data_IF_342931583526
#
_entry.id   IF_342931583526
#
_cell.length_a   1.000
_cell.length_b   1.000
_cell.length_c   1.000
_cell.angle_alpha   90.00
_cell.angle_beta   90.00
_cell.angle_gamma   90.00
#
_symmetry.space_group_name_H-M   'P 1'
#
loop_
_entity.id
_entity.type
_entity.pdbx_description
1 polymer ?
#
# COMPACT_ATOMS: atom_id res chain seq x y z
N UNK A 1 21.60 -16.11 -20.19
CA UNK A 1 20.99 -14.78 -20.11
C UNK A 1 20.24 -14.90 -18.60
N UNK A 2 20.47 -13.58 -17.82
CA UNK A 2 20.26 -13.23 -17.00
C UNK A 2 18.29 -13.42 -16.83
N UNK A 3 17.81 -13.93 -15.73
CA UNK A 3 16.29 -13.49 -15.88
C UNK A 3 15.85 -12.76 -15.79
N UNK A 4 15.80 -11.35 -15.73
CA UNK A 4 16.21 -9.96 -15.25
C UNK A 4 15.87 -10.16 -17.00
N UNK A 5 16.86 -9.73 -17.27
CA UNK A 5 16.68 -9.80 -18.92
C UNK A 5 15.72 -10.70 -19.91
N UNK A 6 15.59 -11.65 -19.46
CA UNK A 6 14.19 -12.43 -20.25
C UNK A 6 13.27 -12.00 -19.63
N UNK A 7 12.99 -11.56 -18.68
CA UNK A 7 11.64 -10.45 -18.16
C UNK A 7 11.21 -9.33 -18.51
N UNK A 8 12.90 -8.47 -18.93
CA UNK A 8 12.08 -7.24 -19.50
C UNK A 8 12.32 -7.22 -20.84
N UNK A 9 12.66 -8.52 -21.87
CA UNK A 9 12.62 -8.29 -23.16
C UNK A 9 11.17 -9.20 -23.52
N UNK A 10 10.33 -10.05 -22.44
CA UNK A 10 9.33 -10.57 -22.11
C UNK A 10 8.46 -9.21 -22.10
N UNK A 11 8.62 -8.57 -21.43
CA UNK A 11 7.57 -6.91 -21.31
C UNK A 11 7.27 -6.43 -22.47
N UNK A 12 8.73 -5.85 -23.09
CA UNK A 12 9.22 -5.06 -24.81
C UNK A 12 8.00 -6.07 -25.81
N UNK A 13 8.22 -6.78 -25.67
CA UNK A 13 7.45 -8.16 -26.88
C UNK A 13 6.15 -7.62 -27.03
N UNK A 14 5.23 -7.54 -25.33
CA UNK A 14 4.08 -7.17 -25.49
C UNK A 14 3.79 -5.96 -25.42
N UNK A 15 4.94 -4.57 -25.48
CA UNK A 15 4.56 -3.28 -24.74
C UNK A 15 6.04 -2.74 -25.34
N UNK A 16 6.30 -2.16 -26.53
CA UNK A 16 7.73 -2.01 -26.96
C UNK A 16 8.09 -0.73 -26.65
N UNK A 17 7.42 0.11 -26.19
CA UNK A 17 7.81 1.21 -25.99
C UNK A 17 7.66 2.01 -24.38
N UNK A 18 7.20 0.86 -23.89
CA UNK A 18 7.39 0.64 -22.19
C UNK A 18 8.59 0.87 -21.64
N UNK A 19 8.53 2.26 -20.54
CA UNK A 19 9.28 2.37 -19.53
C UNK A 19 9.02 2.85 -18.23
N UNK A 20 9.65 2.94 -17.51
CA UNK A 20 9.26 3.54 -16.13
C UNK A 20 9.38 5.40 -15.79
N UNK A 21 9.49 6.05 -16.87
CA UNK A 21 9.85 7.58 -16.93
C UNK A 21 8.67 7.97 -15.44
N UNK A 22 9.39 8.85 -15.05
CA UNK A 22 8.93 9.42 -13.92
C UNK A 22 7.66 10.37 -13.98
N UNK A 23 7.84 11.10 -15.16
CA UNK A 23 7.09 12.51 -15.77
C UNK A 23 5.69 12.26 -16.31
N UNK A 24 6.08 10.92 -16.88
CA UNK A 24 5.04 10.05 -17.98
C UNK A 24 4.06 9.69 -16.83
N UNK A 25 4.70 8.84 -15.80
CA UNK A 25 3.81 8.11 -14.45
C UNK A 25 2.96 9.18 -13.52
N UNK A 26 3.61 10.57 -13.43
CA UNK A 26 2.94 11.63 -12.45
C UNK A 26 1.60 11.76 -13.44
N UNK A 27 1.76 12.35 -14.76
CA UNK A 27 1.37 12.32 -16.07
C UNK A 27 -0.48 11.86 -15.75
N UNK A 28 -0.22 10.55 -15.64
CA UNK A 28 -1.57 9.44 -15.08
C UNK A 28 -1.96 9.97 -13.87
N UNK A 29 -1.15 10.45 -12.76
CA UNK A 29 -1.76 9.99 -11.73
C UNK A 29 -2.11 11.38 -11.59
N UNK A 30 -1.68 12.80 -12.00
CA UNK A 30 -2.89 14.07 -11.70
C UNK A 30 -3.31 14.08 -12.40
N UNK A 31 -3.88 13.36 -13.87
CA UNK A 31 -5.22 13.58 -14.13
C UNK A 31 -6.39 13.61 -13.41
N UNK A 32 -7.03 14.96 -13.13
CA UNK A 32 -7.79 15.19 -11.86
C UNK A 32 -9.28 14.23 -12.29
N UNK A 33 -9.97 13.54 -13.30
CA UNK A 33 -10.51 12.43 -13.74
C UNK A 33 -10.04 10.99 -13.09
N UNK A 34 -8.87 10.99 -13.01
CA UNK A 34 -8.19 9.88 -12.33
C UNK A 34 -8.52 9.73 -10.57
N UNK A 35 -8.54 8.69 -9.97
CA UNK A 35 -8.81 8.27 -8.20
C UNK A 35 -7.71 7.60 -8.01
N UNK A 36 -6.16 7.72 -8.16
CA UNK A 36 -5.68 6.79 -8.23
C UNK A 36 -5.36 6.39 -6.75
N UNK A 37 -5.40 4.80 -6.04
CA UNK A 37 -4.78 4.30 -4.90
C UNK A 37 -3.16 4.81 -5.03
N UNK A 38 -3.19 4.41 -3.08
CA UNK A 38 -1.83 3.97 -3.22
C UNK A 38 -0.88 3.52 -3.68
N UNK A 39 -1.46 2.22 -4.00
CA UNK A 39 -0.67 1.51 -5.12
C UNK A 39 0.03 1.34 -6.06
N UNK A 40 -0.29 3.00 -6.59
CA UNK A 40 0.07 3.62 -8.22
C UNK A 40 1.17 4.74 -7.88
N UNK A 41 1.32 4.69 -6.80
CA UNK A 41 2.06 5.75 -6.63
C UNK A 41 3.56 5.30 -6.94
N UNK A 42 4.21 5.82 -7.80
CA UNK A 42 5.81 6.01 -8.33
C UNK A 42 6.73 5.55 -7.19
N UNK A 43 6.99 6.29 -6.15
CA UNK A 43 8.00 5.86 -4.96
C UNK A 43 7.31 4.49 -3.96
N UNK A 44 6.17 4.52 -4.03
CA UNK A 44 5.91 2.99 -3.37
C UNK A 44 6.31 1.72 -4.06
N UNK A 45 5.82 2.20 -5.47
CA UNK A 45 6.66 0.98 -6.45
C UNK A 45 8.08 0.55 -5.77
N UNK A 46 8.94 1.72 -5.69
CA UNK A 46 9.93 1.70 -6.06
C UNK A 46 10.45 0.93 -4.78
N UNK A 47 9.55 1.87 -3.33
CA UNK A 47 9.77 1.64 -2.05
C UNK A 47 9.57 -0.45 -1.76
N UNK A 48 8.71 -0.90 -2.42
CA UNK A 48 8.50 -2.31 -2.33
C UNK A 48 9.34 -3.06 -3.52
N UNK A 49 10.47 -2.46 -4.53
CA UNK A 49 10.86 -3.17 -5.25
C UNK A 49 12.52 -3.19 -4.36
N UNK A 50 12.77 -2.15 -3.62
CA UNK A 50 13.64 -2.09 -3.02
C UNK A 50 13.41 -2.59 -1.30
N UNK A 51 12.35 -3.07 -0.63
CA UNK A 51 11.93 -3.92 0.00
C UNK A 51 11.99 -5.30 -0.43
N UNK A 52 12.19 -5.63 -1.00
CA UNK A 52 12.28 -6.86 -1.52
C UNK A 52 13.45 -7.65 -2.34
N UNK A 53 14.35 -6.63 -2.35
CA UNK A 53 15.57 -6.44 -3.24
C UNK A 53 16.81 -7.79 -2.67
N UNK A 54 16.53 -7.98 -1.72
CA UNK A 54 17.59 -9.34 -0.91
C UNK A 54 16.67 -10.68 -1.75
N UNK A 55 15.45 -10.51 -1.94
CA UNK A 55 14.49 -11.51 -2.10
C UNK A 55 14.55 -11.64 -4.24
N UNK A 56 15.53 -11.21 -4.27
CA UNK A 56 15.65 -11.07 -6.28
C UNK A 56 15.09 -10.17 -6.64
N UNK A 57 14.25 -9.07 -6.37
CA UNK A 57 13.03 -8.47 -6.71
C UNK A 57 13.41 -7.68 -8.04
N UNK A 58 12.54 -7.47 -8.82
CA UNK A 58 12.47 -7.00 -10.51
C UNK A 58 11.04 -5.97 -10.58
N UNK A 59 11.58 -5.22 -10.79
CA UNK A 59 10.50 -4.16 -11.45
C UNK A 59 10.10 -4.50 -12.83
N UNK A 60 9.19 -4.55 -13.03
CA UNK A 60 8.49 -4.99 -14.22
C UNK A 60 7.13 -3.83 -14.62
N UNK A 61 6.86 -2.43 -13.41
CA UNK A 61 6.13 -1.66 -14.05
C UNK A 61 6.23 -0.45 -15.43
N UNK A 62 5.07 -0.28 -15.93
CA UNK A 62 4.90 -0.16 -17.21
C UNK A 62 4.08 1.27 -17.17
N UNK A 63 4.61 1.95 -18.10
CA UNK A 63 4.17 3.20 -18.52
C UNK A 63 3.27 2.98 -19.76
N UNK A 64 2.20 2.63 -20.31
CA UNK A 64 1.80 2.06 -21.61
C UNK A 64 1.47 3.40 -22.29
N UNK A 65 1.81 2.84 -23.51
CA UNK A 65 1.40 4.09 -24.94
C UNK A 65 0.64 3.41 -25.91
N UNK A 66 -0.09 4.24 -26.48
CA UNK A 66 -0.81 4.12 -27.46
C UNK A 66 -0.44 5.00 -28.95
N UNK A 67 0.18 4.75 -30.09
CA UNK A 67 0.50 5.98 -31.04
C UNK A 67 1.53 6.93 -30.19
N UNK A 68 2.47 6.24 -29.41
CA UNK A 68 3.24 7.29 -28.29
C UNK A 68 2.60 8.18 -27.63
N UNK A 69 1.55 7.97 -27.35
CA UNK A 69 0.55 8.97 -26.16
C UNK A 69 0.45 8.28 -24.80
N UNK A 70 1.11 8.69 -24.22
CA UNK A 70 0.98 7.72 -22.70
C UNK A 70 -0.70 7.85 -22.32
N UNK A 71 -0.76 6.67 -22.32
CA UNK A 71 -2.50 6.34 -22.08
C UNK A 71 -2.63 5.53 -20.74
N UNK A 72 -1.86 5.33 -19.93
CA UNK A 72 -1.88 4.39 -18.80
C UNK A 72 -0.59 4.14 -17.99
N UNK A 73 -0.79 3.46 -16.87
CA UNK A 73 0.69 2.60 -16.21
C UNK A 73 -0.14 1.77 -15.45
N UNK A 74 0.79 0.76 -14.87
CA UNK A 74 0.86 -0.83 -14.46
C UNK A 74 1.76 -1.17 -13.24
N UNK A 75 1.08 -1.16 -12.22
CA UNK A 75 2.48 -1.53 -11.19
C UNK A 75 3.17 -3.30 -11.59
N UNK A 76 3.52 -3.52 -11.29
CA UNK A 76 3.98 -4.78 -11.28
C UNK A 76 5.52 -5.34 -11.35
N UNK A 77 5.58 -6.32 -10.18
CA UNK A 77 7.16 -6.81 -9.58
C UNK A 77 7.31 -8.28 -9.98
N UNK A 78 8.21 -8.65 -9.68
CA UNK A 78 8.99 -10.19 -9.46
C UNK A 78 8.94 -9.82 -8.29
N UNK A 79 9.15 -11.03 -7.29
CA UNK A 79 10.15 -11.48 -6.69
C UNK A 79 10.12 -12.64 -5.86
N UNK A 80 11.39 -13.05 -4.89
CA UNK A 80 11.21 -14.49 -4.35
C UNK A 80 10.69 -14.35 -2.77
N UNK A 81 9.60 -15.11 -3.03
CA UNK A 81 8.71 -15.76 -1.47
C UNK A 81 9.90 -16.19 0.12
N UNK A 82 9.31 -16.57 0.84
CA UNK A 82 10.09 -17.12 1.93
C UNK A 82 10.76 -18.40 1.77
N UNK A 83 9.82 -18.96 0.68
CA UNK A 83 10.29 -20.11 -0.03
C UNK A 83 11.10 -20.36 -1.21
N UNK A 84 11.39 -19.34 -1.17
CA UNK A 84 12.33 -19.23 -2.96
C UNK A 84 11.39 -19.16 -3.90
N UNK A 85 9.83 -19.18 -4.26
CA UNK A 85 9.19 -19.15 -5.01
C UNK A 85 8.96 -18.03 -5.59
N UNK A 86 8.95 -17.92 -6.71
CA UNK A 86 8.49 -16.26 -7.66
C UNK A 86 7.09 -16.17 -7.26
N UNK A 87 7.31 -14.92 -7.44
CA UNK A 87 5.73 -14.47 -6.91
C UNK A 87 5.31 -12.98 -7.45
N UNK A 88 4.46 -13.07 -8.72
CA UNK A 88 4.12 -11.86 -9.45
C UNK A 88 3.15 -11.23 -8.56
N UNK A 89 2.99 -9.92 -8.51
CA UNK A 89 2.96 -8.91 -7.51
C UNK A 89 2.45 -7.68 -7.78
N UNK A 90 1.50 -6.67 -7.37
CA UNK A 90 1.68 -5.34 -7.74
C UNK A 90 2.31 -5.24 -6.00
N UNK A 91 3.55 -4.13 -6.04
CA UNK A 91 3.95 -3.98 -4.56
C UNK A 91 3.88 -4.94 -3.47
N UNK A 92 4.70 -5.92 -3.89
CA UNK A 92 4.68 -7.26 -3.31
C UNK A 92 3.58 -7.64 -2.34
N UNK A 93 2.23 -7.66 -3.07
CA UNK A 93 0.58 -7.98 -2.66
C UNK A 93 0.09 -8.50 -3.91
N UNK A 94 -1.45 -8.47 -3.94
CA UNK A 94 -1.76 -9.07 -5.03
C UNK A 94 -2.02 -7.99 -6.35
N UNK A 95 -1.76 -8.21 -7.71
CA UNK A 95 -1.90 -7.69 -8.73
C UNK A 95 -3.36 -6.41 -8.94
N UNK A 96 -2.81 -5.23 -9.04
CA UNK A 96 -4.06 -4.19 -8.64
C UNK A 96 -4.15 -3.74 -10.39
N UNK A 97 -4.93 -3.48 -10.56
CA UNK A 97 -5.75 -2.81 -12.13
C UNK A 97 -4.55 -1.95 -12.23
N UNK A 98 -4.61 -2.00 -13.82
CA UNK A 98 -4.39 -0.98 -14.44
C UNK A 98 -4.97 0.61 -14.44
N UNK A 99 -4.09 1.79 -14.29
CA UNK A 99 -4.58 2.90 -14.76
C UNK A 99 -4.48 3.42 -15.82
N UNK A 100 -5.63 3.83 -16.47
CA UNK A 100 -5.67 4.37 -17.83
C UNK A 100 -6.38 5.76 -17.56
N UNK A 101 -6.28 6.95 -18.86
CA UNK A 101 -6.69 8.05 -18.85
C UNK A 101 -8.00 7.73 -19.28
N UNK A 102 -9.33 8.73 -18.38
CA UNK A 102 -10.47 8.37 -18.69
C UNK A 102 -11.08 8.68 -20.51
N UNK A 103 -10.07 9.51 -20.98
CA UNK A 103 -10.62 9.61 -22.71
C UNK A 103 -9.80 8.83 -23.06
N UNK A 104 -9.72 7.63 -22.91
CA UNK A 104 -9.39 6.19 -23.77
C UNK A 104 -10.16 5.40 -23.89
N UNK A 105 -10.76 5.40 -25.17
CA UNK A 105 -12.09 4.68 -25.66
C UNK A 105 -12.05 2.99 -25.02
N UNK A 106 -13.35 3.07 -24.60
CA UNK A 106 -13.37 1.18 -23.82
C UNK A 106 -13.13 0.23 -24.64
N UNK A 107 -12.72 0.09 -26.10
CA UNK A 107 -12.36 -0.79 -27.02
C UNK A 107 -10.89 -1.24 -26.76
N UNK A 108 -10.50 -0.16 -26.52
CA UNK A 108 -8.58 0.28 -26.72
C UNK A 108 -8.41 0.21 -25.45
N UNK A 109 -9.16 0.24 -24.29
CA UNK A 109 -8.19 -0.09 -22.89
C UNK A 109 -8.55 -1.97 -22.83
N UNK A 110 -10.00 -2.33 -23.38
CA UNK A 110 -9.85 -3.66 -23.13
C UNK A 110 -8.83 -4.28 -24.21
N UNK A 111 -8.40 -4.16 -24.87
CA UNK A 111 -7.42 -4.49 -25.69
C UNK A 111 -6.28 -4.51 -25.00
N UNK A 112 -5.55 -3.08 -24.24
CA UNK A 112 -4.83 -2.88 -23.33
C UNK A 112 -4.57 -3.95 -22.28
N UNK A 113 -5.92 -4.04 -21.31
CA UNK A 113 -6.16 -4.79 -20.40
C UNK A 113 -5.84 -6.65 -20.99
N UNK A 114 -6.46 -7.21 -21.93
CA UNK A 114 -6.06 -8.71 -22.69
C UNK A 114 -4.80 -8.58 -22.70
N UNK A 115 -3.88 -7.73 -23.11
CA UNK A 115 -2.13 -7.63 -23.14
C UNK A 115 -1.38 -7.83 -22.00
N UNK A 116 -2.46 -6.68 -21.35
CA UNK A 116 -1.80 -7.42 -19.81
C UNK A 116 -1.58 -8.59 -19.37
N UNK A 117 -2.99 -8.99 -19.47
CA UNK A 117 -3.36 -10.33 -19.02
C UNK A 117 -2.29 -11.40 -19.35
N UNK A 118 -2.39 -11.33 -20.53
CA UNK A 118 -1.05 -12.36 -21.49
C UNK A 118 0.13 -11.90 -21.12
N UNK A 119 0.41 -10.87 -20.93
CA UNK A 119 2.08 -10.32 -20.74
C UNK A 119 1.83 -10.99 -18.70
N UNK A 120 1.26 -11.00 -18.11
CA UNK A 120 0.93 -11.59 -16.38
C UNK A 120 1.30 -13.31 -16.68
N UNK A 121 0.61 -13.93 -17.58
CA UNK A 121 0.28 -15.46 -17.38
C UNK A 121 1.96 -15.85 -18.44
N UNK A 122 2.37 -15.14 -19.39
CA UNK A 122 3.76 -15.58 -19.86
C UNK A 122 4.60 -15.50 -18.77
N UNK A 123 4.90 -14.37 -18.15
CA UNK A 123 5.91 -14.19 -16.79
C UNK A 123 5.68 -15.12 -16.34
N UNK A 124 4.20 -15.52 -15.94
CA UNK A 124 3.95 -16.55 -14.91
C UNK A 124 4.62 -17.73 -15.05
N UNK A 125 4.34 -18.20 -16.21
CA UNK A 125 4.75 -19.58 -17.06
C UNK A 125 6.22 -19.54 -17.19
N UNK A 126 6.95 -18.68 -17.36
CA UNK A 126 8.66 -18.56 -17.62
C UNK A 126 8.79 -18.96 -16.12
N UNK A 127 8.07 -18.05 -14.82
CA UNK A 127 9.03 -18.47 -13.77
C UNK A 127 8.53 -19.80 -13.00
N UNK A 128 7.53 -20.47 -13.59
CA UNK A 128 6.50 -21.50 -13.02
C UNK A 128 5.60 -20.77 -11.74
N UNK A 129 5.29 -19.70 -11.49
CA UNK A 129 4.47 -19.58 -10.50
C UNK A 129 3.24 -20.40 -11.65
N UNK A 130 2.42 -21.24 -10.54
CA UNK A 130 1.26 -21.66 -10.85
C UNK A 130 -0.26 -20.72 -10.42
N UNK A 131 -0.31 -19.71 -9.86
CA UNK A 131 -1.42 -19.43 -9.70
C UNK A 131 -0.80 -17.26 -9.25
N UNK A 132 -1.74 -17.06 -9.60
CA UNK A 132 -1.56 -15.17 -9.90
C UNK A 132 -2.95 -14.96 -8.70
N UNK A 133 -2.77 -13.57 -8.21
CA UNK A 133 -4.35 -13.19 -7.16
C UNK A 133 -4.33 -11.96 -7.68
N UNK A 134 -5.44 -11.28 -7.65
CA UNK A 134 -5.80 -10.12 -8.11
C UNK A 134 -6.69 -9.50 -6.97
N UNK A 135 -6.49 -8.01 -7.14
CA UNK A 135 -7.50 -7.36 -6.00
C UNK A 135 -8.34 -6.61 -6.59
N UNK A 136 -9.37 -6.10 -6.14
CA UNK A 136 -10.43 -4.84 -6.16
C UNK A 136 -10.02 -3.44 -5.67
N UNK A 137 -9.41 -2.77 -6.29
CA UNK A 137 -8.80 -1.29 -5.29
C UNK A 137 -9.74 -0.23 -4.83
N UNK A 138 -11.03 -0.42 -5.56
CA UNK A 138 -12.24 0.80 -6.04
C UNK A 138 -12.96 0.58 -4.97
N UNK A 139 -13.26 1.43 -4.12
CA UNK A 139 -14.19 1.42 -3.30
C UNK A 139 -15.48 1.42 -3.90
N UNK A 140 -16.82 0.64 -3.28
CA UNK A 140 -18.44 0.85 -3.23
C UNK A 140 -18.77 -0.12 -4.45
N UNK A 141 -17.84 -0.68 -5.46
CA UNK A 141 -17.89 -1.15 -6.41
C UNK A 141 -16.31 -1.71 -7.67
N UNK A 142 -17.23 -3.53 -7.62
CA UNK A 142 -16.17 -3.57 -8.67
C UNK A 142 -15.31 -2.51 -9.86
N UNK A 143 -14.56 -2.89 -10.11
CA UNK A 143 -13.43 -2.47 -11.17
C UNK A 143 -13.85 -3.17 -12.39
N UNK A 144 -14.28 -2.74 -13.98
CA UNK A 144 -14.70 -3.39 -14.96
C UNK A 144 -13.37 -4.41 -15.26
N UNK A 145 -11.92 -4.05 -15.11
CA UNK A 145 -10.62 -4.75 -14.93
C UNK A 145 -11.18 -6.43 -14.06
N UNK A 146 -12.06 -5.69 -12.27
CA UNK A 146 -11.80 -7.29 -11.97
C UNK A 146 -12.84 -7.99 -12.23
N UNK A 147 -14.14 -7.22 -12.91
CA UNK A 147 -15.23 -8.27 -13.61
C UNK A 147 -14.92 -8.91 -14.60
N UNK A 148 -14.06 -8.14 -15.33
CA UNK A 148 -13.41 -8.84 -16.91
C UNK A 148 -12.70 -10.29 -16.25
N UNK A 149 -11.93 -10.04 -15.13
CA UNK A 149 -11.12 -11.26 -14.69
C UNK A 149 -12.19 -12.76 -13.80
N UNK A 150 -13.26 -12.25 -13.47
CA UNK A 150 -14.21 -13.33 -13.38
C UNK A 150 -14.20 -14.28 -14.37
N UNK A 151 -14.13 -14.41 -15.78
CA UNK A 151 -14.62 -14.98 -16.12
C UNK A 151 -13.41 -16.35 -16.66
N UNK A 152 -11.94 -16.00 -15.56
CA UNK A 152 -10.71 -16.76 -15.55
C UNK A 152 -10.38 -17.20 -14.14
N UNK A 153 -11.68 -16.65 -13.18
CA UNK A 153 -11.06 -16.87 -12.00
C UNK A 153 -11.43 -18.15 -11.31
N UNK A 154 -10.45 -18.97 -10.79
CA UNK A 154 -10.98 -20.32 -10.15
C UNK A 154 -11.75 -20.32 -8.36
N UNK A 155 -11.34 -19.28 -8.32
CA UNK A 155 -11.52 -19.11 -6.26
C UNK A 155 -11.44 -17.55 -6.48
N UNK A 156 -12.56 -16.99 -5.52
CA UNK A 156 -13.10 -15.28 -5.32
C UNK A 156 -12.87 -15.89 -3.85
N UNK A 157 -12.52 -14.75 -3.02
CA UNK A 157 -12.61 -14.56 -1.58
C UNK A 157 -13.13 -12.50 -1.26
N UNK A 158 -13.49 -12.86 -0.28
CA UNK A 158 -13.41 -11.23 0.47
C UNK A 158 -12.69 -10.72 1.74
N UNK A 159 -12.33 -9.85 1.85
CA UNK A 159 -11.83 -9.33 3.58
C UNK A 159 -11.96 -8.32 3.28
N UNK A 160 -11.92 -7.82 5.04
CA UNK A 160 -12.71 -6.85 5.58
C UNK A 160 -11.46 -6.13 5.90
N UNK A 161 -11.57 -4.43 5.50
CA UNK A 161 -10.80 -3.29 5.33
C UNK A 161 -11.31 -1.94 6.11
N UNK A 162 -10.89 -1.77 7.33
CA UNK A 162 -10.91 -0.43 8.06
C UNK A 162 -11.01 0.33 7.66
N UNK A 163 -11.71 2.03 7.82
CA UNK A 163 -11.26 3.03 6.98
C UNK A 163 -11.91 4.01 7.97
N UNK A 164 -11.63 5.33 7.72
CA UNK A 164 -11.78 6.50 8.38
C UNK A 164 -12.08 7.36 6.88
N UNK A 165 -13.55 7.94 7.50
CA UNK A 165 -13.81 8.69 6.40
C UNK A 165 -13.48 9.84 7.21
N UNK A 166 -12.53 10.82 5.90
CA UNK A 166 -12.07 12.41 6.82
C UNK A 166 -12.74 13.20 6.10
N UNK A 167 -14.03 13.12 4.87
CA UNK A 167 -14.85 13.97 4.82
C UNK A 167 -16.15 14.36 6.17
N UNK A 168 -16.03 13.75 7.19
CA UNK A 168 -16.76 14.13 8.14
C UNK A 168 -16.02 14.87 8.71
N UNK A 169 -16.76 15.73 10.35
CA UNK A 169 -16.44 16.43 11.01
C UNK A 169 -15.27 15.82 11.67
N UNK A 170 -14.57 16.50 12.71
CA UNK A 170 -13.67 15.59 13.87
C UNK A 170 -13.78 15.08 14.86
N UNK A 171 -15.45 16.23 15.04
CA UNK A 171 -16.34 15.36 16.29
C UNK A 171 -16.98 14.40 15.88
N UNK A 172 -18.08 14.06 14.58
CA UNK A 172 -18.38 12.86 13.57
C UNK A 172 -17.65 12.06 13.47
N UNK A 173 -16.28 12.01 13.61
CA UNK A 173 -15.22 11.03 13.54
C UNK A 173 -14.83 10.39 14.56
N UNK A 174 -15.28 11.16 15.84
CA UNK A 174 -15.03 11.32 16.98
C UNK A 174 -16.09 10.41 17.71
N UNK A 175 -16.83 10.57 17.36
CA UNK A 175 -18.31 10.09 17.80
C UNK A 175 -18.31 8.50 17.41
N UNK A 176 -17.55 8.13 16.50
CA UNK A 176 -17.78 6.92 15.85
C UNK A 176 -16.86 6.09 16.54
N UNK A 177 -15.69 6.37 17.51
CA UNK A 177 -14.79 5.85 17.88
C UNK A 177 -15.15 5.32 19.34
N UNK A 178 -14.85 3.54 19.12
CA UNK A 178 -15.28 2.91 20.54
C UNK A 178 -14.86 3.58 21.65
N UNK A 179 -15.71 3.44 22.63
CA UNK A 179 -16.51 4.36 23.93
C UNK A 179 -15.24 4.96 24.58
N UNK A 180 -14.29 3.58 24.75
CA UNK A 180 -12.79 3.98 25.75
C UNK A 180 -12.31 4.83 24.89
N UNK A 181 -11.47 4.80 23.46
CA UNK A 181 -10.76 5.32 22.66
C UNK A 181 -10.89 7.27 23.32
N UNK A 182 -11.88 8.04 23.53
CA UNK A 182 -11.66 9.10 23.46
C UNK A 182 -10.86 9.51 24.77
N UNK A 183 -10.76 8.85 25.54
CA UNK A 183 -10.29 9.24 27.49
C UNK A 183 -8.77 8.82 27.18
N UNK A 184 -8.45 7.79 26.16
CA UNK A 184 -6.58 6.77 25.92
C UNK A 184 -6.29 8.25 24.82
N UNK A 185 -7.30 8.74 24.16
CA UNK A 185 -6.25 9.41 23.49
C UNK A 185 -6.16 11.04 24.26
N UNK A 186 -7.27 11.63 24.65
CA UNK A 186 -6.85 12.66 25.73
C UNK A 186 -6.04 12.33 26.63
N UNK A 187 -5.37 11.20 26.99
CA UNK A 187 -4.28 10.94 27.95
C UNK A 187 -3.40 11.03 26.83
N UNK A 188 -3.19 9.90 26.16
CA UNK A 188 -2.06 10.49 25.09
C UNK A 188 -1.51 11.41 24.64
N UNK A 189 -2.26 12.29 24.42
CA UNK A 189 -1.76 13.84 23.68
C UNK A 189 -1.54 14.45 24.98
N UNK A 190 -1.71 14.65 26.17
CA UNK A 190 -1.41 15.24 27.28
C UNK A 190 0.09 14.59 28.03
N UNK A 191 0.18 13.34 28.02
CA UNK A 191 1.31 12.42 28.85
C UNK A 191 2.22 12.48 27.81
N UNK A 192 2.16 12.51 26.39
CA UNK A 192 3.20 12.18 25.31
C UNK A 192 3.07 13.38 24.55
N UNK A 193 4.46 13.76 24.15
CA UNK A 193 4.86 14.84 23.53
C UNK A 193 4.83 13.98 21.54
N UNK A 194 3.55 14.64 20.98
CA UNK A 194 3.07 14.03 19.59
C UNK A 194 3.47 15.30 18.53
N UNK A 195 4.23 15.13 17.65
CA UNK A 195 4.75 15.96 16.48
C UNK A 195 4.35 15.30 15.15
N UNK A 196 3.82 16.04 14.10
CA UNK A 196 4.26 15.65 12.97
C UNK A 196 5.15 16.57 12.06
N UNK A 197 5.85 15.60 10.74
CA UNK A 197 6.81 15.93 10.35
C UNK A 197 6.89 15.86 8.89
N UNK A 198 6.50 16.85 8.29
CA UNK A 198 6.71 17.17 6.74
C UNK A 198 7.73 16.90 6.29
N UNK A 199 8.55 17.15 6.97
CA UNK A 199 10.32 17.22 6.26
C UNK A 199 11.40 17.15 7.43
N UNK A 200 11.45 15.72 7.74
CA UNK A 200 11.60 15.59 9.32
C UNK A 200 13.61 15.79 9.05
N UNK A 201 14.35 15.77 9.95
CA UNK A 201 15.85 15.97 9.50
C UNK A 201 16.50 14.72 9.61
N UNK A 202 17.83 14.59 9.19
CA UNK A 202 18.10 13.32 8.87
C UNK A 202 18.49 12.62 10.24
N UNK A 203 18.67 12.71 11.03
CA UNK A 203 18.53 12.70 12.70
C UNK A 203 17.18 11.73 13.12
N UNK A 204 16.22 12.67 12.88
CA UNK A 204 14.81 12.18 12.96
C UNK A 204 14.43 11.19 12.41
N UNK A 205 15.25 10.92 11.25
CA UNK A 205 14.21 10.00 10.57
C UNK A 205 15.52 8.46 10.39
N UNK A 206 16.21 9.02 10.69
CA UNK A 206 17.45 8.07 11.07
C UNK A 206 17.32 7.23 12.57
N UNK A 207 16.79 8.24 13.61
CA UNK A 207 16.00 7.69 14.57
C UNK A 207 15.03 6.99 14.73
N UNK A 208 13.92 7.26 14.12
CA UNK A 208 12.54 6.23 13.14
C UNK A 208 13.39 4.80 13.34
N UNK A 209 14.29 4.85 11.88
CA UNK A 209 14.88 3.53 11.54
C UNK A 209 15.26 2.59 12.34
N UNK A 210 15.93 3.72 13.36
CA UNK A 210 17.02 3.05 14.69
C UNK A 210 16.06 2.11 16.11
N UNK A 211 15.15 3.22 15.95
CA UNK A 211 14.02 2.36 16.89
C UNK A 211 13.28 1.00 16.19
N UNK A 212 13.04 1.32 15.09
CA UNK A 212 12.29 0.02 14.32
C UNK A 212 13.56 -0.97 14.60
N UNK A 213 14.68 -0.89 13.90
CA UNK A 213 16.07 -1.95 13.98
C UNK A 213 15.58 -2.60 16.09
N UNK A 214 16.01 -1.52 16.87
CA UNK A 214 15.68 -1.70 18.14
C UNK A 214 14.68 -3.11 18.40
N UNK A 215 13.05 -2.22 18.16
CA UNK A 215 12.11 -2.89 18.41
C UNK A 215 11.55 -4.47 17.79
N UNK A 216 12.47 -4.60 16.93
CA UNK A 216 12.49 -5.68 15.84
C UNK A 216 13.37 -6.48 16.16
N UNK A 217 14.30 -6.68 16.87
CA UNK A 217 15.62 -7.16 17.40
C UNK A 217 16.40 -7.40 16.44
N UNK A 218 16.06 -7.21 14.80
CA UNK A 218 17.06 -7.26 13.73
C UNK A 218 16.66 -5.90 13.05
N UNK A 219 17.66 -5.83 11.53
CA UNK A 219 17.11 -4.92 10.70
C UNK A 219 16.61 -6.07 9.79
N UNK A 220 14.74 -5.66 9.40
CA UNK A 220 13.69 -6.14 8.87
C UNK A 220 13.62 -6.14 7.12
N UNK A 221 14.32 -5.07 7.18
CA UNK A 221 14.23 -4.31 5.39
C UNK A 221 15.49 -3.63 5.15
N UNK A 222 15.94 -3.90 3.54
CA UNK A 222 17.54 -2.75 3.37
C UNK A 222 17.18 -1.41 3.35
N UNK A 223 18.76 -1.14 3.80
CA UNK A 223 18.69 0.64 3.66
C UNK A 223 17.97 1.39 2.64
N UNK A 224 18.34 0.77 1.46
CA UNK A 224 17.11 1.28 0.23
C UNK A 224 15.81 1.98 0.52
N UNK A 225 15.18 0.96 1.30
CA UNK A 225 13.71 1.06 1.20
C UNK A 225 13.47 2.15 2.12
N UNK A 226 14.14 2.51 3.05
CA UNK A 226 14.33 3.58 3.93
C UNK A 226 14.60 4.62 3.37
N UNK A 227 15.75 4.52 2.82
CA UNK A 227 15.76 6.43 1.75
C UNK A 227 14.78 6.57 0.87
N UNK A 228 14.27 5.64 0.46
CA UNK A 228 13.27 5.53 -0.79
C UNK A 228 11.50 6.59 0.12
N UNK A 229 11.55 5.79 1.47
CA UNK A 229 10.26 6.43 2.56
C UNK A 229 10.60 7.63 2.90
N UNK A 230 12.22 7.83 3.08
CA UNK A 230 12.37 9.37 2.93
C UNK A 230 12.22 9.95 2.07
N UNK A 231 12.43 9.78 0.97
CA UNK A 231 12.24 10.54 -0.36
C UNK A 231 10.80 10.66 -0.82
N UNK A 232 9.99 9.92 0.01
CA UNK A 232 8.38 9.77 -0.30
C UNK A 232 7.89 11.52 0.47
N UNK A 233 8.54 11.55 1.92
CA UNK A 233 8.46 12.48 2.35
C UNK A 233 8.66 14.05 1.79
N UNK A 234 9.92 14.04 1.40
CA UNK A 234 10.13 15.07 0.27
C UNK A 234 9.23 15.36 -1.02
N UNK A 235 9.22 14.28 -1.44
CA UNK A 235 8.20 14.58 -2.65
C UNK A 235 6.35 14.97 -2.06
N UNK A 236 6.26 15.12 -0.67
CA UNK A 236 5.03 15.12 -0.12
C UNK A 236 3.72 14.33 -0.32
N UNK A 237 4.43 12.93 -0.28
CA UNK A 237 3.48 11.91 -0.66
C UNK A 237 3.51 11.08 0.81
N UNK A 238 4.24 11.82 1.85
CA UNK A 238 4.25 10.38 3.32
C UNK A 238 4.60 11.51 4.52
N UNK A 239 4.10 11.42 5.61
CA UNK A 239 4.61 12.15 6.66
C UNK A 239 5.16 11.23 7.75
N UNK A 240 5.67 11.77 8.78
CA UNK A 240 5.98 10.81 9.87
C UNK A 240 5.51 11.51 11.01
N UNK A 241 4.96 10.82 11.73
CA UNK A 241 4.75 11.68 13.41
C UNK A 241 5.37 10.33 14.61
N UNK A 242 5.82 11.31 15.38
CA UNK A 242 6.76 10.71 16.40
C UNK A 242 5.96 11.01 17.87
N UNK A 243 6.23 9.96 18.86
CA UNK A 243 5.37 10.42 20.19
C UNK A 243 6.67 10.23 21.05
N UNK A 244 7.19 11.35 22.00
CA UNK A 244 8.54 11.28 22.57
C UNK A 244 7.94 11.44 24.28
N UNK A 245 8.53 10.97 24.94
CA UNK A 245 8.58 11.13 26.40
C UNK A 245 9.09 12.85 26.87
N UNK A 246 8.72 12.77 28.78
CA UNK A 246 9.01 14.12 29.20
C UNK A 246 10.20 14.47 28.64
N UNK A 247 11.39 13.58 28.59
CA UNK A 247 12.43 13.74 28.69
C UNK A 247 13.37 14.03 26.72
N UNK A 248 11.97 14.18 26.01
CA UNK A 248 12.43 13.96 24.42
C UNK A 248 13.33 12.66 23.77
N UNK A 249 12.82 11.54 24.94
CA UNK A 249 13.06 9.96 24.12
C UNK A 249 12.35 9.45 22.78
N UNK A 250 12.48 9.75 22.00
CA UNK A 250 11.40 8.96 20.59
C UNK A 250 11.26 7.52 21.55
N UNK A 251 9.59 7.30 21.74
CA UNK A 251 9.34 5.77 22.23
C UNK A 251 8.20 5.11 20.82
N UNK A 252 8.04 6.26 19.98
CA UNK A 252 7.14 5.70 19.29
C UNK A 252 6.93 6.56 17.69
N UNK A 253 6.87 5.58 16.73
CA UNK A 253 6.54 6.62 15.35
C UNK A 253 5.43 6.29 14.47
N UNK A 254 4.62 6.67 13.55
CA UNK A 254 3.97 6.13 12.50
C UNK A 254 5.01 7.21 10.90
N UNK A 255 4.50 6.36 10.23
CA UNK A 255 4.67 6.64 8.94
C UNK A 255 3.62 6.77 8.24
N UNK A 256 2.83 7.28 7.55
CA UNK A 256 1.35 7.92 7.12
C UNK A 256 1.70 7.84 5.09
N UNK A 257 1.42 7.14 4.56
CA UNK A 257 1.49 7.56 2.80
C UNK A 257 0.33 7.71 2.03
N UNK A 258 0.45 8.57 1.37
CA UNK A 258 -1.07 9.17 0.48
C UNK A 258 -0.77 9.47 -0.65
N UNK A 259 -1.88 9.34 -1.58
CA UNK A 259 -2.35 9.67 -2.70
C UNK A 259 -3.22 11.11 -2.39
N UNK A 260 -4.14 11.27 -3.54
CA UNK A 260 -4.75 12.60 -3.71
C UNK A 260 -5.66 12.43 -2.80
N UNK A 261 -6.92 11.32 -3.07
CA UNK A 261 -8.19 11.07 -1.64
C UNK A 261 -7.62 9.93 -0.56
N UNK A 262 -6.48 9.05 -0.78
CA UNK A 262 -6.71 7.99 0.13
C UNK A 262 -4.76 7.98 0.67
N UNK A 263 -4.89 7.81 2.07
CA UNK A 263 -3.98 7.60 2.57
C UNK A 263 -4.18 6.01 3.49
N UNK A 264 -2.85 5.88 3.96
CA UNK A 264 -2.39 4.43 4.63
C UNK A 264 -1.36 4.81 6.04
N UNK A 265 -1.86 3.32 6.59
CA UNK A 265 -0.65 3.42 7.79
C UNK A 265 0.20 2.71 7.67
N UNK A 266 1.06 3.17 6.88
CA UNK A 266 1.86 2.12 5.97
C UNK A 266 3.30 1.57 6.92
N UNK A 267 3.61 2.53 8.19
CA UNK A 267 4.81 1.56 8.89
C UNK A 267 4.53 1.96 10.61
N UNK A 268 4.59 1.65 11.15
CA UNK A 268 4.40 1.59 12.82
C UNK A 268 5.62 1.15 13.53
N UNK A 269 6.40 1.77 14.64
CA UNK A 269 7.03 1.17 15.17
C UNK A 269 6.63 1.76 16.75
N UNK A 270 6.46 0.68 17.52
CA UNK A 270 6.59 1.30 19.37
C UNK A 270 6.83 0.91 20.38
N UNK A 271 7.50 1.24 21.05
CA UNK A 271 8.27 0.41 22.25
C UNK A 271 7.64 -0.48 23.24
N UNK A 272 7.87 -1.93 22.96
CA UNK A 272 6.42 -2.94 23.26
C UNK A 272 6.48 -2.62 24.51
N UNK A 273 7.73 -2.58 25.38
CA UNK A 273 7.34 -2.32 27.02
C UNK A 273 6.58 -0.77 27.79
N UNK A 274 6.14 0.09 26.31
CA UNK A 274 4.78 1.31 26.41
C UNK A 274 4.19 0.86 26.33
N UNK A 275 3.65 -0.61 25.54
CA UNK A 275 2.30 -0.85 24.76
C UNK A 275 0.88 -0.46 25.40
N UNK A 276 1.17 -0.79 26.87
CA UNK A 276 -0.02 -0.39 28.22
C UNK A 276 -0.42 1.22 28.08
N UNK A 277 0.45 1.95 26.89
CA UNK A 277 0.37 3.34 27.40
C UNK A 277 -0.19 3.82 25.76
N UNK A 278 -0.83 5.34 26.23
CA UNK A 278 -1.64 5.98 25.40
C UNK A 278 -1.03 7.06 24.31
N UNK A 279 0.04 6.48 23.47
CA UNK A 279 0.28 7.41 22.70
C UNK A 279 0.23 6.50 21.33
N UNK A 280 0.46 5.41 20.87
CA UNK A 280 -0.08 5.12 20.03
C UNK A 280 -1.65 5.70 19.46
N UNK A 281 -2.54 5.57 20.65
CA UNK A 281 -3.50 6.43 20.16
C UNK A 281 -3.45 7.72 19.54
N UNK A 282 -2.76 8.61 20.18
CA UNK A 282 -2.63 10.05 19.84
C UNK A 282 -1.98 9.83 18.86
N UNK A 283 -1.29 9.40 18.31
CA UNK A 283 -0.25 9.47 17.15
C UNK A 283 -1.72 8.97 15.99
N UNK A 284 -2.10 8.04 15.94
CA UNK A 284 -3.67 7.88 15.34
C UNK A 284 -4.15 9.25 14.62
N UNK A 285 -4.91 9.30 16.37
CA UNK A 285 -5.55 10.71 16.35
C UNK A 285 -5.26 11.68 15.63
N UNK A 286 -4.06 12.14 15.65
CA UNK A 286 -2.95 13.04 15.04
C UNK A 286 -2.57 13.12 13.49
N UNK A 287 -2.65 11.59 12.86
CA UNK A 287 -3.05 11.41 11.47
C UNK A 287 -3.81 11.79 11.01
N UNK A 288 -5.28 11.35 11.77
CA UNK A 288 -6.95 12.10 11.13
C UNK A 288 -6.54 13.45 10.98
N UNK A 289 -6.31 13.88 11.96
CA UNK A 289 -6.33 15.75 12.10
C UNK A 289 -5.06 16.14 10.69
N UNK A 290 -4.15 15.69 10.51
CA UNK A 290 -3.61 15.62 9.54
C UNK A 290 -3.40 15.58 8.52
N UNK A 291 -4.66 14.65 7.63
CA UNK A 291 -4.63 13.99 6.91
C UNK A 291 -5.99 14.42 6.38
N UNK A 292 -6.81 15.16 7.23
CA UNK A 292 -7.89 15.72 7.06
C UNK A 292 -7.98 17.02 6.63
N UNK A 293 -6.74 17.21 7.56
CA UNK A 293 -6.33 19.00 7.05
C UNK A 293 -6.01 19.31 5.62
N UNK A 294 -5.45 17.76 4.88
CA UNK A 294 -4.69 17.60 3.93
C UNK A 294 -5.89 17.76 2.22
N UNK A 295 -7.14 17.62 3.17
CA UNK A 295 -8.23 17.51 2.08
C UNK A 295 -8.16 16.03 1.95
N UNK A 296 -7.45 14.76 2.19
CA UNK A 296 -8.30 13.21 1.70
C UNK A 296 -9.45 13.20 2.39
N UNK A 297 -9.92 11.64 1.65
CA UNK A 297 -11.34 11.42 1.78
C UNK A 297 -11.41 10.16 2.82
N UNK A 298 -10.86 9.42 2.51
CA UNK A 298 -10.19 8.09 2.86
C UNK A 298 -8.89 7.74 3.73
N UNK A 299 -9.05 7.17 4.87
CA UNK A 299 -7.91 6.75 5.50
C UNK A 299 -8.10 5.07 6.08
N UNK A 300 -7.09 4.49 5.09
CA UNK A 300 -7.27 3.00 5.42
C UNK A 300 -6.13 2.67 6.59
N UNK A 301 -6.73 2.02 7.61
CA UNK A 301 -6.50 1.91 8.85
C UNK A 301 -5.59 0.06 8.20
N UNK A 302 -6.31 -0.08 7.24
CA UNK A 302 -5.54 -1.97 7.37
C UNK A 302 -7.11 -2.81 7.93
N UNK A 303 -6.38 -4.25 7.03
CA UNK A 303 -7.81 -4.98 7.79
C UNK A 303 -7.99 -5.55 8.72
N UNK A 304 -9.15 -5.74 8.90
CA UNK A 304 -9.95 -6.18 10.15
C UNK A 304 -9.96 -7.89 9.80
N UNK A 305 -8.21 -8.24 10.22
CA UNK A 305 -8.59 -10.08 10.53
C UNK A 305 -9.65 -10.71 11.46
N UNK A 306 -10.05 -11.30 10.80
CA UNK A 306 -11.10 -12.36 11.28
C UNK A 306 -10.39 -14.00 11.41
N UNK A 307 -10.79 -14.65 12.94
CA UNK A 307 -10.70 -16.02 13.03
C UNK A 307 -10.75 -17.09 11.78
N UNK A 308 -11.92 -16.76 11.06
CA UNK A 308 -12.58 -17.26 9.83
C UNK A 308 -11.97 -17.35 8.33
N UNK A 309 -10.87 -16.10 8.61
CA UNK A 309 -10.48 -15.65 7.22
C UNK A 309 -10.21 -16.97 6.55
N UNK A 310 -10.38 -16.77 5.38
CA UNK A 310 -10.03 -18.63 4.56
C UNK A 310 -8.72 -18.07 3.75
N UNK A 311 -7.86 -17.10 3.80
CA UNK A 311 -7.59 -16.36 2.84
C UNK A 311 -5.76 -16.64 2.98
N UNK A 312 -5.19 -17.50 3.48
CA UNK A 312 -4.39 -17.96 4.01
C UNK A 312 -4.04 -18.15 5.35
N UNK A 313 -2.96 -18.65 6.11
CA UNK A 313 -3.20 -19.26 7.46
C UNK A 313 -3.99 -18.68 8.65
N UNK A 314 -4.97 -19.04 9.92
CA UNK A 314 -5.14 -18.57 10.52
C UNK A 314 -4.59 -17.18 11.12
N UNK A 315 -5.58 -16.14 11.34
CA UNK A 315 -4.99 -14.97 11.95
C UNK A 315 -4.16 -15.48 13.10
N UNK A 316 -2.72 -14.64 13.38
CA UNK A 316 -2.24 -14.88 14.85
C UNK A 316 -3.11 -14.06 15.92
N UNK A 317 -2.92 -14.45 17.33
CA UNK A 317 -3.13 -13.16 18.33
C UNK A 317 -3.01 -11.88 17.84
N UNK A 318 -1.50 -11.64 17.11
CA UNK A 318 -1.12 -10.25 16.82
C UNK A 318 -1.92 -9.74 16.29
N UNK A 319 -2.35 -10.36 14.61
CA UNK A 319 -3.27 -10.02 13.96
C UNK A 319 -4.64 -9.48 14.39
N UNK A 320 -4.83 -10.30 15.07
CA UNK A 320 -6.43 -10.15 15.76
C UNK A 320 -6.13 -8.67 17.06
N UNK A 321 -5.22 -8.86 17.35
CA UNK A 321 -5.15 -7.79 18.22
C UNK A 321 -4.78 -6.40 17.64
N UNK A 322 -4.17 -6.46 16.80
CA UNK A 322 -3.88 -5.11 15.64
C UNK A 322 -5.22 -4.94 15.21
N UNK A 323 -5.49 -5.85 14.38
CA UNK A 323 -7.30 -5.43 13.93
C UNK A 323 -8.18 -4.53 15.09
N UNK A 324 -8.02 -5.50 16.52
CA UNK A 324 -9.00 -4.53 17.32
C UNK A 324 -8.44 -3.56 17.47
N UNK A 325 -7.31 -2.94 17.86
CA UNK A 325 -6.72 -1.35 17.65
C UNK A 325 -7.38 -0.79 16.94
N UNK A 326 -7.33 -1.18 15.77
CA UNK A 326 -8.11 -0.48 14.32
C UNK A 326 -9.29 -0.13 14.35
N UNK A 327 -10.30 -1.31 14.92
CA UNK A 327 -11.15 -1.27 14.69
C UNK A 327 -11.74 -0.15 15.68
N UNK A 328 -11.16 0.27 16.61
CA UNK A 328 -11.32 1.04 17.88
C UNK A 328 -11.73 2.71 16.80
N UNK A 329 -11.12 3.07 15.95
CA UNK A 329 -11.18 4.30 15.23
C UNK A 329 -12.08 4.27 14.16
N UNK A 330 -12.03 2.91 13.36
CA UNK A 330 -12.93 3.04 12.25
C UNK A 330 -14.14 3.80 11.75
N UNK A 331 -14.46 4.61 11.32
CA UNK A 331 -15.40 4.76 10.93
C UNK A 331 -16.25 3.64 9.63
N UNK A 332 -15.55 2.95 9.15
CA UNK A 332 -16.21 1.91 8.10
C UNK A 332 -15.85 0.68 8.08
N UNK A 333 -16.39 -0.21 7.47
CA UNK A 333 -15.67 -1.53 6.84
C UNK A 333 -15.83 -1.64 5.33
N UNK A 334 -14.94 -2.01 4.76
CA UNK A 334 -14.79 -2.12 3.64
C UNK A 334 -14.71 -3.36 3.08
N UNK A 335 -15.75 -4.57 2.47
CA UNK A 335 -15.44 -5.63 1.90
C UNK A 335 -14.66 -5.00 0.45
N UNK A 336 -13.35 -6.04 0.46
CA UNK A 336 -12.47 -5.58 -0.79
C UNK A 336 -11.92 -7.13 -1.03
N UNK A 337 -12.69 -7.47 -2.44
CA UNK A 337 -12.90 -8.33 -3.21
C UNK A 337 -11.21 -8.98 -4.03
N UNK A 338 -11.01 -10.07 -4.13
CA UNK A 338 -9.88 -10.90 -4.92
C UNK A 338 -10.64 -12.01 -4.93
N UNK A 339 -9.41 -12.22 -6.33
CA UNK A 339 -9.94 -13.49 -6.98
C UNK A 339 -8.21 -14.04 -7.22
N UNK A 340 -8.53 -15.40 -7.69
CA UNK A 340 -7.40 -16.50 -7.91
C UNK A 340 -7.25 -16.88 -9.29
N UNK A 341 -6.44 -16.69 -9.93
CA UNK A 341 -6.62 -17.59 -11.44
C UNK A 341 -5.13 -18.26 -11.21
N UNK A 342 -5.55 -19.60 -11.48
CA UNK A 342 -4.67 -20.73 -12.29
C UNK A 342 -3.94 -21.05 -13.47
N UNK A 343 -2.68 -20.38 -13.24
CA UNK A 343 -2.02 -19.93 -14.69
C UNK A 343 -2.52 -20.94 -15.78
N UNK A 344 -2.85 -20.68 -17.13
CA UNK A 344 -3.04 -22.01 -18.06
C UNK A 344 -2.04 -22.68 -18.86
N UNK A 345 -2.12 -23.66 -18.90
CA UNK A 345 -0.89 -24.04 -19.33
C UNK A 345 -0.21 -23.87 -20.85
#
# INVERSE_FOLDING_TARGET
MTIKKKLIETVHKYFPDTNIDPNKWSEILRNPSNNPSIFHLLNRVKYHVAYHSENASIDLSMVLYDKQQTIGIMPLMVHKDENNKWVLSSNGEDIVEPIFKKTLGKKVRKKFETEILSLIFNISRLLGIKKCRFINTELFKLSDWYVDLLEYADDTFTSHQLYIDLSLSIEEIKSKFRRSIKSIINKGLRDWKIQVHEKPTNELFDSFRLLHKSVAGKATRPIQSWNIQKQQIECKESFIITASDNNNCLVGAGLFVYSKNFAEYASGVYKRELFDKPFSHAVQMKAIETLKNKGLKWYELGQKYLTIDKNKKAATKKELSIAHFKEGFSTHTFARQYLTIIIPN
#
